data_IF_581698740136
#
_entry.id   IF_581698740136
#
_cell.length_a   1.000
_cell.length_b   1.000
_cell.length_c   1.000
_cell.angle_alpha   90.00
_cell.angle_beta   90.00
_cell.angle_gamma   90.00
#
_symmetry.space_group_name_H-M   'P 1'
#
loop_
_entity.id
_entity.type
_entity.pdbx_description
1 polymer ?
#
# COMPACT_ATOMS: atom_id res chain seq x y z
N UNK A 1 15.02 -14.87 -3.79
CA UNK A 1 13.62 -14.85 -3.72
C UNK A 1 14.13 -13.26 -3.73
N UNK A 2 12.96 -12.60 -5.09
CA UNK A 2 13.17 -11.71 -5.57
C UNK A 2 12.42 -10.54 -4.14
N UNK A 3 13.79 -9.59 -3.77
CA UNK A 3 13.08 -8.31 -2.91
C UNK A 3 12.34 -7.95 -3.60
N UNK A 4 11.06 -7.46 -3.19
CA UNK A 4 9.79 -6.28 -4.01
C UNK A 4 10.50 -5.19 -3.64
N UNK A 5 10.97 -4.66 -4.66
CA UNK A 5 11.33 -3.14 -4.43
C UNK A 5 10.02 -2.29 -4.32
N UNK A 6 9.43 -1.80 -3.24
CA UNK A 6 8.26 -0.79 -2.89
C UNK A 6 8.35 0.35 -3.48
N UNK A 7 9.49 1.24 -3.34
CA UNK A 7 9.87 2.35 -3.78
C UNK A 7 9.58 2.22 -6.11
N UNK A 8 9.93 1.62 -6.56
CA UNK A 8 10.10 1.12 -7.61
C UNK A 8 8.32 0.77 -8.00
N UNK A 9 7.74 -0.06 -6.96
CA UNK A 9 6.58 -0.02 -7.36
C UNK A 9 5.70 1.25 -7.28
N UNK A 10 5.40 1.84 -6.15
CA UNK A 10 4.97 3.35 -5.87
C UNK A 10 5.32 4.15 -7.07
N UNK A 11 6.62 3.70 -7.67
CA UNK A 11 7.26 5.05 -9.12
C UNK A 11 6.16 4.42 -10.11
N UNK A 12 6.17 2.85 -10.87
CA UNK A 12 4.91 2.54 -11.51
C UNK A 12 4.09 2.76 -11.85
N UNK A 13 3.27 2.69 -10.22
CA UNK A 13 1.67 3.46 -10.20
C UNK A 13 1.47 4.81 -10.79
N UNK A 14 2.34 5.73 -9.89
CA UNK A 14 2.09 6.94 -10.40
C UNK A 14 2.57 7.46 -11.47
N UNK A 15 3.65 6.31 -12.38
CA UNK A 15 3.61 6.66 -13.85
C UNK A 15 2.58 6.18 -14.60
N UNK A 16 2.34 5.08 -14.46
CA UNK A 16 1.13 4.17 -15.30
C UNK A 16 -0.04 5.06 -15.37
N UNK A 17 -0.37 6.05 -14.14
CA UNK A 17 -1.57 6.54 -14.56
C UNK A 17 -1.72 7.83 -13.94
N UNK A 18 -0.32 8.50 -14.96
CA UNK A 18 0.04 9.38 -15.27
C UNK A 18 -0.21 10.53 -13.82
N UNK A 19 0.14 10.24 -12.96
CA UNK A 19 -0.02 11.34 -11.54
C UNK A 19 0.97 12.21 -11.94
N UNK A 20 0.57 13.68 -11.09
CA UNK A 20 1.64 14.95 -11.07
C UNK A 20 2.41 14.61 -9.92
N UNK A 21 3.51 14.37 -10.10
CA UNK A 21 4.65 13.98 -8.67
C UNK A 21 4.98 15.05 -7.65
N UNK A 22 4.28 16.55 -8.57
CA UNK A 22 4.06 17.95 -7.78
C UNK A 22 3.12 18.11 -7.15
N UNK A 23 2.10 17.21 -7.38
CA UNK A 23 0.81 17.53 -6.75
C UNK A 23 0.61 16.18 -5.71
N UNK A 24 1.40 15.00 -5.82
CA UNK A 24 1.17 14.14 -5.35
C UNK A 24 2.34 14.27 -3.66
N UNK A 25 3.70 15.02 -4.02
CA UNK A 25 4.69 15.64 -3.18
C UNK A 25 4.08 17.09 -2.30
N UNK A 26 2.89 17.77 -2.67
CA UNK A 26 2.30 19.07 -2.21
C UNK A 26 1.11 18.22 -1.30
N UNK A 27 0.69 17.19 -1.68
CA UNK A 27 -0.41 16.72 -0.66
C UNK A 27 -0.11 15.63 -0.09
N UNK A 28 1.02 14.99 0.16
CA UNK A 28 1.95 14.42 1.18
C UNK A 28 2.81 15.54 2.03
N UNK A 29 2.97 16.62 1.53
CA UNK A 29 3.39 17.65 2.52
C UNK A 29 5.13 17.40 2.65
N UNK A 30 5.62 16.97 1.04
CA UNK A 30 6.95 16.62 1.15
C UNK A 30 7.27 17.49 -0.33
N UNK A 31 9.00 17.55 0.09
CA UNK A 31 9.92 17.84 -1.22
C UNK A 31 9.55 16.74 -2.32
N UNK A 32 9.64 17.44 -3.76
CA UNK A 32 9.65 16.61 -4.98
C UNK A 32 10.83 15.69 -4.28
N UNK A 33 12.02 16.23 -4.23
CA UNK A 33 13.46 14.96 -3.97
C UNK A 33 12.66 13.91 -2.97
N UNK A 34 11.96 14.48 -2.37
CA UNK A 34 12.35 13.41 -0.99
C UNK A 34 10.61 12.03 -1.81
N UNK A 35 9.76 12.57 -2.97
CA UNK A 35 9.31 11.41 -3.91
C UNK A 35 10.22 10.59 -4.42
N UNK A 36 11.19 11.02 -5.09
CA UNK A 36 12.31 10.79 -6.42
C UNK A 36 13.34 9.48 -5.26
N UNK A 37 13.47 10.36 -3.92
CA UNK A 37 14.09 9.55 -2.90
C UNK A 37 13.34 7.87 -2.49
N UNK A 38 12.05 8.25 -2.18
CA UNK A 38 11.04 7.15 -1.94
C UNK A 38 11.30 6.32 -3.05
N UNK A 39 11.43 6.55 -4.24
CA UNK A 39 11.52 5.66 -5.62
C UNK A 39 12.55 4.30 -5.42
N UNK A 40 13.36 5.33 -5.11
CA UNK A 40 15.05 4.75 -4.93
C UNK A 40 15.55 3.95 -3.95
N UNK A 41 13.87 4.07 -2.88
CA UNK A 41 13.88 3.15 -1.87
C UNK A 41 13.58 1.76 -2.24
N UNK A 42 14.41 0.46 -1.35
CA UNK A 42 13.82 -0.89 -1.29
C UNK A 42 12.63 -1.32 -1.16
N UNK A 43 12.70 -0.17 0.87
CA UNK A 43 11.63 -0.70 1.84
C UNK A 43 11.22 0.69 1.82
N UNK A 44 10.10 1.24 1.75
CA UNK A 44 9.32 2.03 2.53
C UNK A 44 9.13 2.10 4.24
N UNK A 45 8.99 2.91 4.89
CA UNK A 45 8.42 3.64 6.03
C UNK A 45 7.04 2.76 6.48
N UNK A 46 6.46 2.35 7.64
CA UNK A 46 5.36 2.02 7.47
C UNK A 46 4.37 3.35 7.49
N UNK A 47 5.12 4.19 7.75
CA UNK A 47 4.76 5.77 7.97
C UNK A 47 4.51 6.34 6.70
N UNK A 48 5.31 6.24 6.25
CA UNK A 48 5.34 6.88 5.22
C UNK A 48 4.43 6.30 3.68
N UNK A 49 4.52 4.98 3.88
CA UNK A 49 3.04 3.91 3.25
C UNK A 49 1.87 3.99 3.82
N UNK A 50 1.59 4.90 4.76
CA UNK A 50 0.28 5.02 5.49
C UNK A 50 0.19 6.40 4.70
N UNK A 51 0.75 7.81 4.89
CA UNK A 51 0.90 8.98 4.04
C UNK A 51 0.43 8.82 2.74
N UNK A 52 0.87 8.19 1.94
CA UNK A 52 0.85 7.49 0.71
C UNK A 52 -0.19 6.79 0.41
N UNK A 53 -0.86 5.61 1.42
CA UNK A 53 -2.31 4.84 0.79
C UNK A 53 -3.27 6.02 1.66
N UNK A 54 -3.39 7.23 2.35
CA UNK A 54 -4.16 8.18 2.27
C UNK A 54 -4.50 9.37 1.17
N UNK A 55 -3.74 9.81 0.81
CA UNK A 55 -2.79 10.02 -0.71
C UNK A 55 -3.58 9.59 -1.35
N UNK A 56 -3.38 9.09 -2.25
CA UNK A 56 -3.32 7.87 -3.33
C UNK A 56 -4.58 6.68 -3.09
N UNK A 57 -6.00 7.50 -3.34
CA UNK A 57 -7.30 6.59 -3.19
C UNK A 57 -7.38 5.64 -4.79
N UNK A 58 -6.92 4.42 -4.42
CA UNK A 58 -6.89 2.97 -5.35
C UNK A 58 -7.95 2.62 -5.51
N UNK A 59 -9.11 2.48 -5.95
CA UNK A 59 -10.38 1.17 -6.23
C UNK A 59 -9.79 -0.01 -6.86
N UNK A 60 -9.93 -0.97 -5.83
CA UNK A 60 -8.62 -1.94 -6.21
C UNK A 60 -10.25 -3.06 -7.04
N UNK A 61 -11.31 -2.85 -6.65
CA UNK A 61 -12.50 -3.09 -7.89
C UNK A 61 -12.61 -3.08 -8.71
N UNK A 62 -12.03 -1.72 -9.62
CA UNK A 62 -12.11 -0.82 -10.58
C UNK A 62 -11.02 -0.53 -10.71
N UNK A 63 -10.08 -1.62 -11.44
CA UNK A 63 -8.63 -0.86 -11.91
C UNK A 63 -8.45 0.03 -12.92
N UNK A 64 -9.54 0.35 -13.67
CA UNK A 64 -9.66 0.84 -14.97
C UNK A 64 -9.79 2.41 -14.40
N UNK A 65 -10.04 2.38 -13.41
CA UNK A 65 -10.30 4.04 -12.68
C UNK A 65 -8.91 4.44 -12.33
N UNK A 66 -8.74 5.94 -12.73
CA UNK A 66 -7.38 6.45 -12.34
C UNK A 66 -7.79 6.71 -10.89
N UNK A 67 -6.69 6.66 -10.27
CA UNK A 67 -6.26 6.96 -8.85
C UNK A 67 -6.50 8.31 -8.74
N UNK A 68 -7.16 8.85 -7.42
CA UNK A 68 -7.34 10.34 -7.46
C UNK A 68 -6.57 10.41 -6.52
N UNK A 69 -5.63 11.77 -6.26
CA UNK A 69 -5.35 12.35 -5.45
C UNK A 69 -6.25 13.34 -4.64
N UNK A 70 -6.27 12.75 -3.59
CA UNK A 70 -7.35 13.02 -2.33
C UNK A 70 -6.45 14.11 -1.53
N UNK A 71 -6.32 15.41 -1.57
CA UNK A 71 -5.85 16.26 -0.74
C UNK A 71 -6.32 16.24 0.72
N UNK A 72 -5.54 15.56 1.73
CA UNK A 72 -6.03 15.59 3.03
C UNK A 72 -6.72 17.22 3.48
N UNK A 73 -7.67 17.25 4.03
CA UNK A 73 -8.34 18.81 4.61
C UNK A 73 -7.17 19.22 5.51
N UNK A 74 -6.69 20.39 5.50
CA UNK A 74 -6.22 20.86 6.61
C UNK A 74 -6.18 21.30 8.36
N UNK A 75 -7.68 20.23 8.28
CA UNK A 75 -8.08 20.15 9.41
C UNK A 75 -7.87 18.53 9.84
N UNK A 76 -7.43 17.70 8.75
CA UNK A 76 -6.84 16.44 8.77
C UNK A 76 -5.50 16.02 9.34
N UNK A 77 -4.92 17.31 9.02
CA UNK A 77 -3.51 17.24 9.50
C UNK A 77 -3.33 17.44 11.31
N UNK A 78 -3.90 18.64 11.47
CA UNK A 78 -4.24 18.85 13.08
C UNK A 78 -4.98 17.23 13.76
N UNK A 79 -6.04 16.54 13.44
CA UNK A 79 -6.19 15.50 13.72
C UNK A 79 -5.34 14.31 14.01
N UNK A 80 -4.15 14.73 13.65
CA UNK A 80 -2.72 13.61 13.77
C UNK A 80 -2.15 13.41 15.01
N UNK A 81 -2.25 14.44 15.67
CA UNK A 81 -1.84 14.51 17.30
C UNK A 81 -3.27 13.61 18.50
N UNK A 82 -4.20 13.54 17.80
CA UNK A 82 -5.25 12.01 18.25
C UNK A 82 -5.50 11.37 18.12
N UNK A 83 -5.33 10.68 16.74
CA UNK A 83 -4.94 9.66 16.00
C UNK A 83 -4.32 8.20 16.61
N UNK A 84 -3.86 8.70 17.35
CA UNK A 84 -3.31 7.30 17.98
C UNK A 84 -4.07 5.92 18.36
N UNK A 85 -5.43 6.05 18.53
CA UNK A 85 -5.91 5.20 18.59
C UNK A 85 -6.77 3.91 16.57
N UNK A 86 -5.74 4.66 16.11
CA UNK A 86 -6.14 3.90 14.87
C UNK A 86 -5.07 2.87 14.36
N UNK A 87 -3.91 2.71 15.05
CA UNK A 87 -3.08 1.46 14.79
C UNK A 87 -3.55 -0.13 14.97
N UNK A 88 -4.92 -0.12 15.94
CA UNK A 88 -5.47 -1.20 16.14
C UNK A 88 -6.52 -1.75 14.43
N UNK A 89 -6.80 -0.77 14.29
CA UNK A 89 -7.26 -1.06 13.07
C UNK A 89 -6.68 -1.50 11.68
N UNK A 90 -5.55 -0.88 11.95
CA UNK A 90 -4.90 -1.90 10.81
C UNK A 90 -4.18 -2.71 10.67
N UNK A 91 -4.23 -3.04 12.42
CA UNK A 91 -2.81 -3.96 12.73
C UNK A 91 -4.07 -5.44 12.43
N UNK A 92 -5.71 -5.07 12.94
CA UNK A 92 -6.58 -6.03 12.38
C UNK A 92 -6.47 -6.16 11.12
N UNK A 93 -6.74 -5.29 9.90
CA UNK A 93 -6.81 -5.51 8.93
C UNK A 93 -5.31 -6.40 7.86
N UNK A 94 -4.29 -5.89 9.03
CA UNK A 94 -3.20 -6.72 8.36
C UNK A 94 -3.04 -8.53 9.03
N UNK A 95 -4.02 -8.47 9.90
CA UNK A 95 -3.86 -9.98 11.04
C UNK A 95 -4.94 -10.69 9.57
N UNK A 96 -6.36 -9.88 9.52
CA UNK A 96 -6.97 -10.53 8.76
C UNK A 96 -6.35 -10.70 7.23
N UNK A 97 -5.53 -10.22 6.57
CA UNK A 97 -5.08 -10.86 5.75
C UNK A 97 -4.11 -11.87 5.26
N UNK A 98 -2.99 -12.20 6.88
CA UNK A 98 -2.23 -12.87 6.90
C UNK A 98 -3.17 -14.31 6.96
N UNK A 99 -3.95 -13.82 7.71
CA UNK A 99 -4.67 -15.02 7.66
C UNK A 99 -5.63 -15.97 6.90
N UNK A 100 -5.80 -14.72 5.95
CA UNK A 100 -6.61 -15.33 4.58
C UNK A 100 -4.97 -16.20 3.56
N UNK A 101 -4.31 -15.36 3.95
CA UNK A 101 -3.33 -16.10 3.25
C UNK A 101 -2.57 -17.23 3.59
N UNK A 102 -2.87 -17.45 5.26
CA UNK A 102 -2.68 -18.81 5.78
C UNK A 102 -3.65 -19.71 5.33
N UNK A 103 -5.05 -19.16 5.07
CA UNK A 103 -5.89 -20.82 4.80
C UNK A 103 -5.44 -20.79 3.44
N UNK A 104 -5.20 -20.10 2.39
CA UNK A 104 -5.13 -20.16 0.94
C UNK A 104 -3.93 -21.43 0.78
N UNK A 105 -2.83 -21.14 1.61
CA UNK A 105 -1.74 -21.70 1.70
C UNK A 105 -1.90 -23.16 1.92
N UNK A 106 -2.54 -23.18 3.25
CA UNK A 106 -3.48 -24.81 4.02
C UNK A 106 -4.07 -25.21 2.94
N UNK A 107 -4.98 -25.05 1.85
CA UNK A 107 -5.58 -26.21 1.65
C UNK A 107 -4.84 -25.77 0.11
N UNK A 108 -4.51 -24.75 -0.86
CA UNK A 108 -2.86 -25.77 -1.48
C UNK A 108 -2.61 -26.98 -0.96
N UNK A 109 -1.73 -26.56 0.34
CA UNK A 109 -1.23 -27.60 0.92
C UNK A 109 -1.90 -28.97 0.99
N UNK A 110 -3.08 -29.03 1.61
CA UNK A 110 -4.18 -30.21 1.68
C UNK A 110 -4.81 -30.69 0.58
N UNK A 111 -4.84 -29.90 -0.71
CA UNK A 111 -4.96 -30.46 -2.12
C UNK A 111 -3.68 -31.51 -2.66
N UNK A 112 -2.51 -31.00 -2.45
CA UNK A 112 -1.43 -31.78 -2.56
C UNK A 112 -0.91 -33.10 -1.97
N UNK A 113 -1.89 -33.02 -0.37
CA UNK A 113 -1.23 -34.24 0.78
C UNK A 113 -2.63 -34.76 -0.15
N UNK A 114 -3.70 -34.97 -0.84
CA UNK A 114 -4.35 -35.71 -1.34
C UNK A 114 -4.23 -36.92 -2.44
N UNK A 115 -3.20 -36.21 -2.90
CA UNK A 115 -2.65 -36.95 -4.35
C UNK A 115 -1.35 -38.18 -3.72
N UNK A 116 -1.01 -38.41 -3.00
CA UNK A 116 -0.83 -39.98 -2.68
C UNK A 116 -1.48 -41.28 -3.37
N UNK A 117 -1.23 -41.63 -4.55
CA UNK A 117 -1.64 -43.14 -4.89
C UNK A 117 -2.75 -42.62 -6.46
N UNK A 118 -1.83 -42.75 -7.13
CA UNK A 118 -1.82 -43.31 -8.61
C UNK A 118 -1.24 -43.61 -9.24
N UNK A 119 -0.32 -44.82 -9.37
CA UNK A 119 1.07 -44.74 -10.77
C UNK A 119 2.31 -44.63 -10.36
#
# INVERSE_FOLDING_TARGET
>A
MAELHMGQLLERVVRRKELNITELAKALGVQRRTMYNWFSSRVLSPEVLQRISRVIVYDFEQPEQLPTIVAPSIVDLAADFVTIKNEEYWKDRYIDLLERYSQILNSNLSEKLLDPVLT
#
